data_IF_557463761960
#
_entry.id   IF_557463761960
#
_cell.length_a   1.000
_cell.length_b   1.000
_cell.length_c   1.000
_cell.angle_alpha   90.00
_cell.angle_beta   90.00
_cell.angle_gamma   90.00
#
_symmetry.space_group_name_H-M   'P 1'
#
loop_
_entity.id
_entity.type
_entity.pdbx_description
1 polymer ?
#
# COMPACT_ATOMS: atom_id res chain seq x y z
N UNK A 1 -0.25 -7.44 14.60
CA UNK A 1 1.64 -7.15 14.94
C UNK A 1 2.13 -6.67 13.48
N UNK A 2 1.08 -6.17 11.91
CA UNK A 2 1.82 -5.86 11.39
C UNK A 2 0.31 -5.17 10.82
N UNK A 3 0.73 -4.03 9.96
CA UNK A 3 0.04 -3.90 9.07
C UNK A 3 0.22 -3.10 7.59
N UNK A 4 -0.37 -3.15 6.81
CA UNK A 4 -0.16 -2.08 5.57
C UNK A 4 -1.26 -1.65 4.88
N UNK A 5 -1.02 -0.54 4.83
CA UNK A 5 -2.71 0.23 4.22
C UNK A 5 -2.36 1.66 2.69
N UNK A 6 -3.01 2.54 2.83
CA UNK A 6 -2.62 3.59 1.89
C UNK A 6 -1.39 4.13 2.07
N UNK A 7 -0.50 4.52 1.25
CA UNK A 7 1.22 4.89 1.14
C UNK A 7 0.89 6.25 0.60
N UNK A 8 2.15 6.99 1.08
CA UNK A 8 2.42 8.43 0.64
C UNK A 8 2.24 8.43 -1.20
N UNK A 9 2.39 7.80 -1.44
CA UNK A 9 2.54 7.99 -3.47
C UNK A 9 0.74 7.33 -3.81
N UNK A 10 0.28 7.04 -2.93
CA UNK A 10 -1.13 6.86 -3.34
C UNK A 10 -0.91 5.48 -3.21
N UNK A 11 -0.31 4.66 -3.25
CA UNK A 11 -0.48 3.28 -3.59
C UNK A 11 -1.09 2.39 -2.03
N UNK A 12 -1.76 1.33 -2.54
CA UNK A 12 -2.29 0.65 -1.84
C UNK A 12 -1.28 -0.50 -1.24
N UNK A 13 -1.82 -1.06 0.23
CA UNK A 13 -1.55 -2.48 0.65
C UNK A 13 -1.24 -3.87 -0.07
N UNK A 14 -2.16 -3.71 -0.74
CA UNK A 14 -2.69 -4.96 -1.42
C UNK A 14 -1.73 -5.07 -3.32
N UNK A 15 -1.75 -3.16 -3.47
CA UNK A 15 -0.69 -3.65 -4.58
C UNK A 15 0.85 -3.92 -4.54
N UNK A 16 1.07 -3.66 -3.29
CA UNK A 16 2.67 -4.09 -2.39
C UNK A 16 2.59 -5.63 -2.65
N UNK A 17 1.21 -6.03 -1.81
CA UNK A 17 0.97 -7.60 -1.34
C UNK A 17 1.22 -8.41 -2.89
N UNK A 18 0.69 -7.77 -3.95
CA UNK A 18 0.57 -8.35 -5.31
C UNK A 18 1.95 -8.50 -6.27
N UNK A 19 2.74 -7.55 -5.94
CA UNK A 19 3.79 -7.31 -6.50
C UNK A 19 5.39 -8.05 -5.63
N UNK A 20 4.84 -8.65 -4.58
CA UNK A 20 5.65 -9.35 -4.16
C UNK A 20 5.25 -11.13 -3.87
N UNK A 21 4.64 -11.54 -4.85
CA UNK A 21 4.09 -12.20 -5.15
C UNK A 21 2.79 -13.14 -3.83
N UNK A 22 1.84 -12.08 -3.89
CA UNK A 22 0.88 -12.82 -2.64
C UNK A 22 1.63 -13.06 -1.33
N UNK A 23 2.74 -12.43 -1.04
CA UNK A 23 3.66 -12.28 0.54
C UNK A 23 2.92 -11.65 1.13
N UNK A 24 2.91 -11.57 2.34
CA UNK A 24 2.82 -11.10 3.55
C UNK A 24 3.36 -10.89 4.79
N UNK A 25 4.58 -10.25 5.08
CA UNK A 25 5.54 -10.74 6.40
C UNK A 25 5.38 -9.88 7.19
N UNK A 26 5.08 -10.22 8.72
CA UNK A 26 5.23 -10.06 10.12
C UNK A 26 6.19 -10.53 10.64
N UNK A 27 6.46 -10.02 11.89
CA UNK A 27 7.56 -10.13 12.91
C UNK A 27 6.79 -10.96 14.33
N UNK A 28 6.92 -11.83 14.74
CA UNK A 28 6.32 -11.86 15.74
C UNK A 28 7.02 -11.14 17.15
N UNK A 29 6.14 -10.37 17.63
CA UNK A 29 7.10 -9.43 19.03
C UNK A 29 7.77 -10.45 19.48
N UNK A 30 8.97 -10.59 19.86
CA UNK A 30 9.51 -11.46 20.74
C UNK A 30 9.64 -11.38 22.51
N UNK A 31 8.68 -10.12 22.73
CA UNK A 31 8.25 -10.07 24.31
C UNK A 31 6.78 -10.53 24.58
N UNK A 32 6.24 -11.11 23.80
CA UNK A 32 4.87 -12.01 23.55
C UNK A 32 5.37 -13.30 24.44
N UNK A 33 4.50 -13.77 25.56
CA UNK A 33 4.70 -15.30 26.16
C UNK A 33 4.53 -16.15 24.74
N UNK A 34 5.25 -17.02 25.42
CA UNK A 34 5.54 -18.48 25.13
C UNK A 34 4.01 -19.04 25.16
N UNK A 35 3.48 -19.63 24.38
CA UNK A 35 2.35 -20.59 24.17
C UNK A 35 1.68 -20.59 22.79
N UNK A 36 0.54 -21.27 22.57
CA UNK A 36 -0.37 -21.66 21.36
C UNK A 36 -1.03 -20.00 21.24
N UNK A 37 -1.11 -19.91 20.19
CA UNK A 37 -1.75 -18.33 19.45
C UNK A 37 -2.14 -18.74 17.57
N UNK A 38 -3.44 -17.89 18.03
CA UNK A 38 -4.23 -17.76 16.24
C UNK A 38 -3.47 -16.57 15.92
N UNK A 39 -2.67 -16.72 14.41
CA UNK A 39 -2.43 -15.62 13.74
C UNK A 39 -3.13 -15.50 12.70
N UNK A 40 -3.94 -14.29 13.01
CA UNK A 40 -5.13 -13.71 11.90
C UNK A 40 -4.47 -13.17 11.14
N UNK A 41 -4.53 -12.96 9.76
CA UNK A 41 -4.09 -12.72 8.61
C UNK A 41 -5.68 -12.18 7.86
N UNK A 42 -5.56 -11.21 7.37
CA UNK A 42 -6.72 -10.21 6.76
C UNK A 42 -6.39 -9.56 5.44
N UNK A 43 -6.86 -9.82 4.62
CA UNK A 43 -7.10 -8.29 3.50
C UNK A 43 -8.61 -8.06 3.10
N UNK A 44 -8.55 -6.52 3.60
CA UNK A 44 -9.63 -5.50 3.40
C UNK A 44 -10.25 -5.21 1.64
N UNK A 45 -10.85 -5.81 0.95
CA UNK A 45 -11.73 -5.13 -0.52
C UNK A 45 -11.87 -3.58 -0.15
N UNK A 46 -11.95 -3.27 -0.82
CA UNK A 46 -12.74 -1.36 -0.40
C UNK A 46 -13.19 -1.23 -1.77
N UNK A 47 -13.52 -1.58 -3.04
CA UNK A 47 -13.65 -1.53 -4.09
C UNK A 47 -15.61 -1.30 -4.18
N UNK A 48 -15.89 -1.73 -2.86
CA UNK A 48 -17.28 -1.35 -2.83
C UNK A 48 -17.93 -0.60 -1.40
N UNK A 49 -16.70 -0.17 -0.93
CA UNK A 49 -16.86 0.50 0.45
C UNK A 49 -17.25 1.61 0.53
N UNK A 50 -17.98 2.19 -0.45
CA UNK A 50 -18.64 4.10 -0.34
C UNK A 50 -20.00 4.03 0.56
N UNK A 51 -20.19 2.87 0.89
CA UNK A 51 -21.61 3.03 1.35
C UNK A 51 -21.90 2.00 2.86
N UNK A 52 -21.84 1.41 3.65
CA UNK A 52 -22.09 0.55 4.57
C UNK A 52 -23.44 -0.56 4.41
N UNK A 53 -23.43 -1.62 4.22
CA UNK A 53 -21.92 -2.48 4.14
C UNK A 53 -21.51 -2.40 2.31
N UNK A 54 -19.87 -2.90 2.47
CA UNK A 54 -19.65 -2.65 1.07
C UNK A 54 -18.35 -3.18 1.06
N UNK A 55 -17.40 -2.80 2.30
CA UNK A 55 -16.14 -3.23 2.42
C UNK A 55 -16.12 -5.23 2.97
N UNK A 56 -15.23 -5.83 2.02
CA UNK A 56 -15.00 -7.02 1.43
C UNK A 56 -13.91 -7.72 2.50
N UNK A 57 -14.32 -8.71 3.51
CA UNK A 57 -12.79 -9.13 4.41
C UNK A 57 -12.71 -10.38 4.36
N UNK A 58 -11.32 -10.69 3.73
CA UNK A 58 -10.83 -11.96 3.99
C UNK A 58 -9.64 -12.08 4.58
N UNK A 59 -10.41 -13.07 5.69
CA UNK A 59 -9.38 -13.26 6.88
C UNK A 59 -9.43 -14.82 7.21
N UNK A 60 -8.24 -15.32 7.22
CA UNK A 60 -7.95 -16.47 7.37
C UNK A 60 -6.47 -16.86 8.69
N UNK A 61 -7.18 -18.03 9.50
CA UNK A 61 -6.40 -18.11 10.79
C UNK A 61 -5.22 -19.30 11.18
N UNK A 62 -4.09 -19.23 11.08
CA UNK A 62 -3.27 -19.96 11.44
C UNK A 62 -2.99 -20.37 12.99
N UNK A 63 -2.96 -21.17 13.38
CA UNK A 63 -2.52 -22.06 14.48
C UNK A 63 -0.75 -22.08 14.52
N UNK A 64 -0.20 -21.03 15.73
CA UNK A 64 1.25 -21.12 15.97
C UNK A 64 1.53 -21.13 17.55
N UNK A 65 2.57 -21.96 17.49
CA UNK A 65 3.31 -22.16 18.86
C UNK A 65 4.84 -21.50 18.95
N UNK A 66 4.18 -20.15 19.65
CA UNK A 66 5.64 -19.30 19.91
C UNK A 66 6.30 -19.80 21.43
N UNK A 67 7.90 -19.70 21.20
CA UNK A 67 8.51 -20.32 21.68
C UNK A 67 9.87 -19.33 22.23
N UNK A 68 10.43 -19.12 23.09
CA UNK A 68 11.57 -18.28 23.50
C UNK A 68 11.00 -16.52 24.33
N UNK A 69 9.48 -16.80 24.22
CA UNK A 69 8.98 -15.45 24.10
C UNK A 69 9.18 -14.55 25.56
N UNK A 70 8.56 -13.48 26.04
CA UNK A 70 8.68 -12.88 27.15
C UNK A 70 7.61 -12.72 28.13
N UNK A 71 7.30 -11.74 29.08
CA UNK A 71 6.17 -11.89 29.38
C UNK A 71 5.51 -10.71 29.03
N UNK A 72 5.41 -10.28 28.16
CA UNK A 72 4.59 -8.89 28.05
C UNK A 72 2.82 -9.36 27.80
N UNK A 73 1.39 -7.94 28.02
CA UNK A 73 0.23 -8.46 28.41
C UNK A 73 -0.15 -7.38 27.64
N UNK A 74 -0.25 -7.79 26.11
CA UNK A 74 -0.72 -6.71 25.20
C UNK A 74 -2.36 -6.21 25.63
N UNK A 75 -2.69 -5.14 25.26
CA UNK A 75 -4.27 -4.36 25.34
C UNK A 75 -4.84 -5.74 24.15
N UNK A 76 -5.95 -6.55 24.45
CA UNK A 76 -6.58 -7.33 23.29
C UNK A 76 -8.19 -6.20 23.28
N UNK A 77 -8.95 -6.96 21.85
CA UNK A 77 -9.85 -6.42 21.27
C UNK A 77 -11.02 -8.09 20.69
N UNK A 78 -11.96 -7.38 20.58
CA UNK A 78 -13.02 -8.31 20.64
C UNK A 78 -13.05 -8.77 18.64
N UNK A 79 -13.30 -9.98 18.13
CA UNK A 79 -13.62 -9.93 16.94
C UNK A 79 -15.38 -10.84 17.27
N UNK A 80 -16.51 -10.52 17.01
CA UNK A 80 -16.85 -9.46 16.41
C UNK A 80 -16.36 -7.97 17.86
N UNK A 81 -16.50 -6.89 17.12
CA UNK A 81 -16.26 -5.57 17.91
C UNK A 81 -15.69 -4.61 17.93
N UNK A 82 -14.24 -5.35 17.66
CA UNK A 82 -13.30 -4.31 17.06
C UNK A 82 -12.98 -3.41 15.65
N UNK A 83 -13.99 -4.10 14.67
CA UNK A 83 -14.57 -2.87 13.82
C UNK A 83 -15.89 -2.84 13.41
N UNK A 84 -15.94 -1.19 13.27
CA UNK A 84 -17.80 -0.71 12.69
C UNK A 84 -17.88 -0.49 11.80
N UNK A 85 -18.80 -0.66 11.41
CA UNK A 85 -19.68 -0.26 9.95
C UNK A 85 -19.16 1.69 9.91
N UNK A 86 -19.20 2.32 10.93
CA UNK A 86 -18.73 3.72 11.01
C UNK A 86 -17.43 3.95 10.70
N UNK A 87 -16.59 3.00 10.88
CA UNK A 87 -14.82 3.13 11.42
C UNK A 87 -14.75 3.81 9.33
N UNK A 88 -13.74 4.86 9.55
CA UNK A 88 -13.22 5.68 8.40
C UNK A 88 -12.48 4.78 7.07
N UNK A 89 -12.05 3.28 8.22
CA UNK A 89 -11.13 2.49 7.03
C UNK A 89 -12.38 1.05 6.53
N UNK A 90 -14.09 1.17 6.86
CA UNK A 90 -14.66 0.01 6.62
C UNK A 90 -15.70 0.95 5.96
N UNK A 91 -16.00 1.82 6.23
CA UNK A 91 -16.90 2.81 5.04
C UNK A 91 -15.93 4.12 4.32
N UNK A 92 -15.64 4.44 3.13
CA UNK A 92 -14.84 4.80 2.79
C UNK A 92 -14.78 4.79 1.09
N UNK A 93 -14.89 5.74 0.43
CA UNK A 93 -15.04 5.93 -0.87
C UNK A 93 -13.45 6.17 -1.45
N UNK A 94 -13.05 4.89 -2.26
CA UNK A 94 -11.20 5.02 -3.02
C UNK A 94 -11.34 5.60 -4.20
N UNK A 95 -12.97 6.13 -4.87
CA UNK A 95 -12.82 6.11 -6.42
C UNK A 95 -12.90 7.81 -6.24
N UNK A 96 -12.61 8.71 -5.27
CA UNK A 96 -12.05 9.83 -5.65
C UNK A 96 -10.82 10.42 -6.32
N UNK A 97 -10.69 10.12 -7.50
CA UNK A 97 -9.44 10.72 -8.18
C UNK A 97 -10.21 11.62 -9.36
N UNK A 98 -9.92 12.98 -9.48
CA UNK A 98 -10.04 14.02 -10.40
C UNK A 98 -11.33 14.52 -11.19
N UNK A 99 -12.14 13.75 -10.45
CA UNK A 99 -13.39 15.03 -11.24
C UNK A 99 -14.26 15.51 -9.82
N UNK A 100 -14.02 15.14 -8.60
CA UNK A 100 -14.55 15.71 -7.69
C UNK A 100 -13.36 15.58 -6.43
N UNK A 101 -12.96 17.10 -6.64
CA UNK A 101 -11.79 17.40 -5.34
C UNK A 101 -12.39 17.20 -3.88
N UNK A 102 -11.63 16.92 -2.73
CA UNK A 102 -10.12 16.61 -2.87
C UNK A 102 -10.06 14.62 -2.55
N UNK A 103 -8.83 14.43 -3.12
CA UNK A 103 -8.32 12.68 -3.38
C UNK A 103 -8.56 12.35 -2.39
N UNK A 104 -8.59 11.21 -2.13
CA UNK A 104 -8.26 10.22 -0.73
C UNK A 104 -6.71 10.34 -0.50
N UNK A 105 -6.31 11.46 0.22
CA UNK A 105 -4.79 11.76 0.40
C UNK A 105 -4.05 10.61 1.59
N UNK A 106 -5.34 10.04 2.78
CA UNK A 106 -5.08 9.23 4.12
C UNK A 106 -6.27 8.67 3.99
N UNK A 107 -5.85 7.08 4.58
CA UNK A 107 -5.99 5.82 5.09
C UNK A 107 -6.48 5.60 6.19
N UNK A 108 -7.03 5.78 7.41
CA UNK A 108 -6.72 5.11 8.39
C UNK A 108 -7.63 3.42 8.54
N UNK A 109 -6.73 2.81 8.73
CA UNK A 109 -6.87 1.11 8.94
C UNK A 109 -7.81 0.85 9.94
N UNK A 110 -8.68 0.23 10.09
CA UNK A 110 -9.46 0.11 10.92
C UNK A 110 -8.99 -0.88 12.30
N UNK A 111 -9.83 -1.24 13.36
CA UNK A 111 -9.08 -2.00 14.76
C UNK A 111 -7.44 -0.93 15.22
N UNK A 112 -7.42 -1.79 16.13
CA UNK A 112 -5.85 -1.15 16.89
C UNK A 112 -4.79 -1.19 16.06
N UNK A 113 -4.30 -0.53 16.21
CA UNK A 113 -2.55 -0.05 15.98
C UNK A 113 -1.87 -1.41 16.33
N UNK A 114 -0.90 -1.62 15.85
CA UNK A 114 0.69 -2.70 15.69
C UNK A 114 0.56 -2.61 17.47
N UNK A 115 0.64 -3.51 18.16
CA UNK A 115 1.34 -4.09 19.52
C UNK A 115 2.90 -3.95 18.79
N UNK A 116 3.76 -3.46 19.59
CA UNK A 116 5.50 -3.51 19.77
C UNK A 116 6.05 -3.65 20.93
N UNK A 117 6.79 -4.35 21.33
CA UNK A 117 7.35 -4.63 22.92
C UNK A 117 8.13 -3.77 23.33
N UNK A 118 8.47 -1.99 22.83
CA UNK A 118 9.05 -1.33 23.72
C UNK A 118 7.91 -0.55 24.26
N UNK A 119 6.74 -0.74 24.70
CA UNK A 119 5.39 -0.53 25.16
C UNK A 119 4.95 1.08 24.36
N UNK A 120 5.47 1.34 23.20
CA UNK A 120 4.97 2.23 22.64
C UNK A 120 3.27 1.98 22.10
N UNK A 121 2.82 2.43 22.70
CA UNK A 121 1.10 2.46 22.20
C UNK A 121 1.19 3.40 20.83
N UNK A 122 1.40 2.77 19.63
CA UNK A 122 1.06 3.61 18.55
C UNK A 122 -0.19 4.33 18.58
N UNK A 123 0.34 6.11 18.98
CA UNK A 123 -1.16 6.57 18.82
C UNK A 123 -2.08 6.69 17.21
N UNK A 124 -3.19 6.95 17.23
CA UNK A 124 -4.05 7.14 15.73
C UNK A 124 -3.54 7.99 15.39
N UNK A 125 -2.42 7.23 14.47
CA UNK A 125 -1.85 8.06 13.82
C UNK A 125 -2.96 7.84 12.01
N UNK A 126 -3.52 9.03 12.01
CA UNK A 126 -3.76 9.28 10.42
C UNK A 126 -2.72 8.94 10.04
N UNK A 127 -2.06 8.10 9.30
CA UNK A 127 -0.86 7.92 8.79
C UNK A 127 -0.50 9.14 7.69
N UNK A 128 0.51 9.93 8.18
CA UNK A 128 1.29 11.09 7.10
C UNK A 128 1.70 10.59 6.33
N UNK A 129 2.21 10.29 4.84
CA UNK A 129 3.23 10.08 4.13
C UNK A 129 4.40 10.21 4.89
N UNK A 130 4.94 9.21 5.57
CA UNK A 130 5.90 9.69 5.79
C UNK A 130 6.34 8.33 7.28
N UNK A 131 6.61 7.06 6.80
CA UNK A 131 7.72 6.59 7.96
C UNK A 131 8.30 5.24 7.28
N UNK A 132 9.61 5.59 6.36
CA UNK A 132 10.43 4.69 5.90
C UNK A 132 11.42 4.21 6.95
N UNK A 133 10.98 2.62 7.48
CA UNK A 133 11.86 1.83 8.06
C UNK A 133 13.25 1.64 7.49
N UNK A 134 14.05 3.03 8.07
CA UNK A 134 16.18 2.00 7.68
C UNK A 134 16.50 1.24 7.88
N UNK A 135 16.86 0.02 7.51
CA UNK A 135 17.54 -0.71 7.93
C UNK A 135 19.25 -0.41 8.08
N UNK A 136 19.68 -0.22 8.37
CA UNK A 136 21.04 0.10 8.24
C UNK A 136 21.90 -0.95 7.52
N UNK A 137 22.64 -0.57 6.43
CA UNK A 137 23.61 -1.68 5.82
C UNK A 137 24.39 -0.69 5.47
N UNK A 138 25.75 -0.77 6.04
CA UNK A 138 26.97 -0.17 5.40
C UNK A 138 27.41 -0.16 4.13
N UNK A 139 28.22 1.09 4.30
CA UNK A 139 28.69 1.31 2.46
C UNK A 139 29.74 0.46 1.66
N UNK A 140 29.89 0.24 0.82
CA UNK A 140 30.82 0.47 -0.13
C UNK A 140 31.21 1.48 -0.88
N UNK A 141 32.56 2.26 -1.44
CA UNK A 141 32.27 3.19 -2.66
C UNK A 141 32.59 2.78 -3.99
N UNK A 142 32.44 3.11 -5.01
CA UNK A 142 32.48 3.15 -6.12
C UNK A 142 32.41 4.51 -6.73
N UNK A 143 33.26 5.31 -7.51
CA UNK A 143 33.39 6.16 -8.83
C UNK A 143 31.91 7.15 -9.33
N UNK A 144 32.10 8.61 -9.27
CA UNK A 144 31.62 9.19 -10.67
C UNK A 144 31.74 8.95 -12.03
N UNK A 145 30.56 9.18 -13.16
CA UNK A 145 30.90 9.32 -14.30
C UNK A 145 29.39 10.53 -14.15
N UNK A 146 29.78 11.94 -14.83
CA UNK A 146 28.57 12.16 -15.30
C UNK A 146 28.31 11.76 -17.24
N UNK A 147 26.97 11.89 -17.51
CA UNK A 147 26.65 11.70 -18.89
C UNK A 147 25.20 12.57 -18.79
N UNK A 148 25.00 12.70 -20.03
CA UNK A 148 23.76 13.62 -20.70
C UNK A 148 22.47 12.93 -20.48
N UNK A 149 21.70 14.02 -20.95
CA UNK A 149 20.02 13.39 -21.31
C UNK A 149 20.07 12.81 -22.24
N UNK A 150 19.08 11.99 -22.29
CA UNK A 150 19.07 11.30 -23.28
C UNK A 150 17.43 12.07 -24.09
N UNK A 151 17.63 12.21 -25.61
CA UNK A 151 16.51 12.70 -26.16
C UNK A 151 15.86 11.12 -27.35
N UNK A 152 14.67 10.59 -26.82
CA UNK A 152 14.01 9.82 -27.06
C UNK A 152 13.47 9.44 -28.87
N UNK A 153 13.74 9.16 -29.56
CA UNK A 153 13.98 8.76 -30.57
C UNK A 153 13.54 6.93 -31.29
N UNK A 154 11.80 6.88 -31.07
CA UNK A 154 11.56 5.27 -31.43
C UNK A 154 10.13 5.68 -31.42
N UNK A 155 9.44 4.94 -31.87
CA UNK A 155 7.91 4.08 -32.21
C UNK A 155 7.53 3.97 -30.83
N UNK A 156 6.37 3.68 -30.46
CA UNK A 156 5.29 3.96 -29.31
C UNK A 156 4.22 2.50 -29.45
N UNK A 157 4.59 1.54 -29.05
CA UNK A 157 3.62 0.30 -29.36
C UNK A 157 2.22 0.05 -29.03
N UNK A 158 1.32 -0.04 -29.22
CA UNK A 158 0.22 -0.49 -29.07
C UNK A 158 -0.17 -0.04 -27.47
N UNK A 159 -1.01 0.94 -27.08
CA UNK A 159 -1.59 0.99 -25.79
C UNK A 159 0.18 1.56 -25.04
N UNK A 160 0.69 2.23 -26.03
CA UNK A 160 2.22 2.97 -24.99
C UNK A 160 1.47 4.85 -24.86
N UNK A 161 2.18 5.37 -24.40
CA UNK A 161 2.01 6.85 -23.89
C UNK A 161 3.03 7.56 -25.37
N UNK A 162 2.48 8.10 -26.29
CA UNK A 162 2.77 8.81 -27.43
C UNK A 162 2.56 10.51 -27.12
N UNK A 163 2.07 11.24 -26.34
CA UNK A 163 1.96 12.43 -25.71
C UNK A 163 1.42 13.04 -24.78
N UNK A 164 1.22 14.38 -24.25
CA UNK A 164 0.43 14.80 -23.18
C UNK A 164 1.25 16.02 -22.75
N UNK A 165 0.75 16.34 -21.62
CA UNK A 165 1.69 17.46 -21.01
C UNK A 165 2.77 17.06 -20.56
N UNK A 166 4.07 17.64 -20.50
CA UNK A 166 5.15 17.15 -19.85
C UNK A 166 5.54 16.02 -20.38
N UNK A 167 5.00 15.02 -21.60
CA UNK A 167 5.29 13.92 -22.05
C UNK A 167 7.15 13.99 -22.97
N UNK A 168 7.80 13.88 -22.44
CA UNK A 168 9.53 14.01 -23.04
C UNK A 168 9.83 12.80 -24.14
N UNK A 169 8.60 11.91 -24.27
CA UNK A 169 9.29 10.65 -24.91
C UNK A 169 8.83 10.66 -25.76
N UNK A 170 8.94 9.30 -26.70
CA UNK A 170 8.11 9.15 -28.02
C UNK A 170 7.32 9.13 -28.66
N UNK A 171 6.79 10.02 -29.65
CA UNK A 171 5.55 10.68 -30.10
C UNK A 171 4.87 10.41 -31.20
N UNK A 172 5.82 9.75 -31.85
CA UNK A 172 4.94 8.84 -33.22
C UNK A 172 4.85 7.28 -32.78
N UNK A 173 3.54 6.89 -33.01
CA UNK A 173 3.02 5.62 -32.57
C UNK A 173 3.74 4.18 -33.83
N UNK A 174 3.79 2.98 -33.70
CA UNK A 174 4.32 2.04 -34.21
C UNK A 174 2.99 2.02 -35.76
N UNK A 175 3.59 1.62 -36.82
CA UNK A 175 2.70 1.36 -38.01
C UNK A 175 1.54 1.18 -37.86
N UNK A 176 0.20 1.86 -38.00
CA UNK A 176 -1.03 1.73 -38.32
C UNK A 176 -1.57 1.75 -37.18
N UNK A 177 -1.21 2.19 -35.79
CA UNK A 177 -1.35 2.95 -34.93
C UNK A 177 -1.43 4.59 -34.71
N UNK A 178 -2.52 5.27 -34.25
CA UNK A 178 -2.65 6.45 -34.16
C UNK A 178 -2.77 7.17 -32.53
N UNK A 179 -1.86 8.49 -32.65
CA UNK A 179 -1.33 9.07 -30.94
C UNK A 179 -2.94 9.53 -30.93
N UNK A 180 -3.73 8.87 -29.97
CA UNK A 180 -5.19 9.03 -29.50
C UNK A 180 -4.72 9.95 -28.45
N UNK A 181 -5.50 10.98 -28.03
CA UNK A 181 -5.47 11.97 -27.23
C UNK A 181 -6.54 11.59 -25.54
N UNK A 182 -6.30 11.15 -24.98
CA UNK A 182 -7.35 10.30 -24.11
C UNK A 182 -7.26 11.35 -22.87
N UNK A 183 -6.65 12.27 -22.86
CA UNK A 183 -6.18 13.19 -21.73
C UNK A 183 -5.35 14.02 -21.92
N UNK A 184 -4.91 15.57 -21.76
CA UNK A 184 -4.64 16.40 -21.46
C UNK A 184 -3.04 16.39 -21.24
N UNK A 185 -2.98 15.16 -20.55
CA UNK A 185 -1.49 14.85 -19.83
C UNK A 185 -1.36 13.41 -20.09
N UNK A 186 -2.03 12.69 -20.92
CA UNK A 186 -1.64 11.64 -21.50
C UNK A 186 -2.80 11.04 -23.33
N UNK A 187 -1.86 10.75 -23.99
CA UNK A 187 -2.07 10.64 -25.56
C UNK A 187 -1.63 8.85 -25.17
N UNK A 188 -2.36 8.31 -26.46
CA UNK A 188 -1.94 6.39 -26.22
C UNK A 188 -1.87 6.63 -27.60
N UNK A 189 -1.44 5.29 -28.28
CA UNK A 189 -1.23 5.03 -28.98
C UNK A 189 -2.51 3.58 -29.44
N UNK A 190 -3.32 3.78 -30.41
CA UNK A 190 -4.26 3.09 -30.63
C UNK A 190 -4.23 2.54 -32.00
#
# INVERSE_FOLDING_TARGET
IAEDGLDANGKWGVNRFIENGGKASAVIPKCIPSGHYFLRAEIIGLHGASTYPGAQLYMECAQINVTGGGNASPATVSFPGAYAGTDPGITVNIYVRFILYPPLTSYTIPGPRPFTCDGSTATTATVPAGATNTTKTTAAATTTTTSAAPTSSGTVAKYGQCGGTGWTGATACASGLTCTKINDYYHQCL
#
